data_IF_256312667738
#
_entry.id   IF_256312667738
#
_cell.length_a   1.000
_cell.length_b   1.000
_cell.length_c   1.000
_cell.angle_alpha   90.00
_cell.angle_beta   90.00
_cell.angle_gamma   90.00
#
_symmetry.space_group_name_H-M   'P 1'
#
loop_
_entity.id
_entity.type
_entity.pdbx_description
1 polymer ?
#
# COMPACT_ATOMS: atom_id res chain seq x y z
N UNK A 1 -1.75 -11.69 5.49
CA UNK A 1 -0.82 -11.83 5.48
C UNK A 1 -0.24 -11.28 6.36
N UNK A 2 -0.42 -10.73 7.38
CA UNK A 2 0.17 -9.90 8.56
C UNK A 2 0.89 -10.84 9.35
N UNK A 3 2.06 -10.76 9.68
CA UNK A 3 2.89 -11.11 10.85
C UNK A 3 3.34 -12.69 10.10
N UNK A 4 2.93 -12.36 8.85
CA UNK A 4 4.02 -14.06 8.19
C UNK A 4 5.09 -13.58 7.44
N UNK A 5 5.85 -14.41 7.37
CA UNK A 5 7.91 -14.26 6.59
C UNK A 5 6.87 -14.80 5.45
N UNK A 6 7.48 -13.68 4.67
CA UNK A 6 7.49 -13.49 2.99
C UNK A 6 7.83 -14.96 2.42
N UNK A 7 8.70 -15.64 2.98
CA UNK A 7 9.69 -16.44 2.15
C UNK A 7 8.84 -17.92 2.59
N UNK A 8 8.30 -17.97 3.81
CA UNK A 8 7.58 -19.20 4.54
C UNK A 8 6.46 -19.29 3.97
N UNK A 9 6.05 -18.31 3.49
CA UNK A 9 4.17 -17.98 2.96
C UNK A 9 4.51 -18.17 1.56
N UNK A 10 5.68 -18.20 0.23
CA UNK A 10 5.52 -18.60 -0.48
C UNK A 10 6.29 -19.92 -0.64
N UNK A 11 7.25 -20.42 0.27
CA UNK A 11 7.08 -22.46 0.63
C UNK A 11 5.97 -22.99 0.61
N UNK A 12 4.71 -22.55 1.43
CA UNK A 12 3.44 -23.06 1.95
C UNK A 12 2.41 -22.78 0.87
N UNK A 13 2.64 -21.75 0.10
CA UNK A 13 1.16 -21.79 -1.40
C UNK A 13 1.76 -21.34 -2.80
N UNK A 14 3.11 -21.18 -2.73
CA UNK A 14 3.60 -20.91 -4.06
C UNK A 14 3.63 -19.85 -4.15
N UNK A 15 5.04 -19.30 -5.18
CA UNK A 15 5.31 -17.84 -5.30
C UNK A 15 4.11 -16.79 -6.42
N UNK A 16 3.63 -17.64 -7.01
CA UNK A 16 2.60 -17.22 -7.75
C UNK A 16 1.32 -16.74 -7.21
N UNK A 17 1.15 -17.77 -6.30
CA UNK A 17 -0.10 -17.12 -5.66
C UNK A 17 -0.09 -16.38 -4.56
N UNK A 18 1.35 -16.53 -3.92
CA UNK A 18 1.54 -15.30 -3.05
C UNK A 18 1.92 -13.82 -3.66
N UNK A 19 2.62 -13.54 -4.97
CA UNK A 19 2.63 -12.39 -5.76
C UNK A 19 1.26 -12.01 -5.82
N UNK A 20 0.25 -13.02 -6.50
CA UNK A 20 -1.05 -12.55 -6.62
C UNK A 20 -1.65 -11.71 -5.53
N UNK A 21 -1.68 -12.10 -4.25
CA UNK A 21 -2.20 -11.73 -3.04
C UNK A 21 -1.30 -10.74 -2.39
N UNK A 22 -0.31 -10.13 -3.16
CA UNK A 22 0.21 -9.21 -2.36
C UNK A 22 0.57 -7.68 -3.46
N UNK A 23 0.27 -8.06 -4.85
CA UNK A 23 0.17 -7.27 -6.39
C UNK A 23 -1.18 -6.61 -6.85
N UNK A 24 -1.84 -7.56 -7.07
CA UNK A 24 -3.07 -7.45 -7.83
C UNK A 24 -3.99 -6.50 -7.41
N UNK A 25 -4.78 -6.29 -8.05
CA UNK A 25 -5.57 -4.80 -7.76
C UNK A 25 -7.04 -5.47 -6.50
N UNK A 26 -7.29 -6.32 -6.85
CA UNK A 26 -8.74 -7.11 -6.38
C UNK A 26 -8.81 -8.60 -5.97
N UNK A 27 -7.71 -8.86 -6.14
CA UNK A 27 -7.54 -10.06 -5.27
C UNK A 27 -6.89 -10.43 -3.58
N UNK A 28 -7.98 -10.40 -2.74
CA UNK A 28 -7.66 -10.85 -1.54
C UNK A 28 -6.45 -11.67 -1.16
N UNK A 29 -5.82 -11.76 -0.12
CA UNK A 29 -5.32 -13.18 0.71
C UNK A 29 -6.42 -13.10 1.37
N UNK A 30 -6.05 -14.91 1.84
CA UNK A 30 -7.02 -15.96 2.82
C UNK A 30 -7.35 -14.54 3.88
N UNK A 31 -8.86 -14.25 4.33
CA UNK A 31 -9.11 -13.84 5.56
C UNK A 31 -8.40 -14.58 6.90
N UNK A 32 -8.20 -13.58 7.81
CA UNK A 32 -7.93 -14.02 9.41
C UNK A 32 -8.82 -14.62 10.06
N UNK A 33 -8.85 -15.83 10.32
CA UNK A 33 -10.15 -16.24 11.48
C UNK A 33 -9.64 -15.56 12.24
N UNK A 34 -11.60 -15.04 13.07
CA UNK A 34 -12.01 -14.11 14.06
C UNK A 34 -11.20 -14.25 15.42
N UNK A 35 -11.05 -15.49 15.86
CA UNK A 35 -10.03 -16.16 16.84
C UNK A 35 -8.71 -15.97 17.43
N UNK A 36 -7.98 -15.67 15.76
CA UNK A 36 -6.59 -15.33 15.64
C UNK A 36 -5.84 -14.10 16.48
N UNK A 37 -4.89 -14.63 17.26
CA UNK A 37 -4.76 -13.51 17.98
C UNK A 37 -4.46 -12.09 17.18
N UNK A 38 -3.43 -12.09 16.10
CA UNK A 38 -3.25 -11.04 15.13
C UNK A 38 -4.39 -10.69 14.92
N UNK A 39 -5.77 -10.89 15.22
CA UNK A 39 -6.84 -10.30 14.62
C UNK A 39 -6.89 -8.36 15.39
N UNK A 40 -6.94 -7.78 14.36
CA UNK A 40 -6.99 -5.96 14.89
C UNK A 40 -8.31 -6.00 16.24
N UNK A 41 -9.19 -6.40 16.13
CA UNK A 41 -10.13 -5.99 16.97
C UNK A 41 -9.70 -6.80 18.56
N UNK A 42 -8.83 -7.49 18.41
CA UNK A 42 -8.10 -8.19 19.85
C UNK A 42 -7.39 -7.51 20.04
N UNK A 43 -6.35 -6.47 19.40
CA UNK A 43 -5.19 -5.51 19.82
C UNK A 43 -5.84 -3.88 20.71
N UNK A 44 -5.26 -3.78 21.60
CA UNK A 44 -5.47 -2.29 22.69
C UNK A 44 -5.57 -1.01 21.89
N UNK A 45 -4.56 -1.00 20.72
CA UNK A 45 -5.14 0.43 19.78
C UNK A 45 -6.03 0.48 19.01
N UNK A 46 -6.67 -0.81 19.14
CA UNK A 46 -8.41 -1.03 17.71
C UNK A 46 -9.50 -0.64 19.07
N UNK A 47 -9.50 -0.86 19.91
CA UNK A 47 -10.47 -1.47 21.13
C UNK A 47 -11.23 -0.32 21.33
N UNK A 48 -10.73 1.19 21.06
CA UNK A 48 -11.69 2.17 20.68
C UNK A 48 -12.39 2.35 19.44
N UNK A 49 -12.54 0.83 18.61
CA UNK A 49 -13.22 1.41 17.47
C UNK A 49 -14.62 0.25 17.39
N UNK A 50 -14.46 -0.54 18.96
CA UNK A 50 -15.55 -1.30 19.04
C UNK A 50 -16.59 -1.18 18.84
N UNK A 51 -17.46 -1.48 18.02
CA UNK A 51 -18.81 -1.45 17.31
C UNK A 51 -19.11 -0.01 16.59
N UNK A 52 -18.19 0.49 16.42
CA UNK A 52 -18.27 1.91 15.64
C UNK A 52 -17.54 1.69 14.18
N UNK A 53 -16.57 0.75 14.41
CA UNK A 53 -16.14 0.19 12.69
C UNK A 53 -15.56 -0.91 12.54
N UNK A 54 -15.89 -1.72 11.86
CA UNK A 54 -15.79 -2.86 11.04
C UNK A 54 -14.14 -3.07 10.47
N UNK A 55 -13.44 -3.92 11.65
CA UNK A 55 -12.06 -3.64 11.18
C UNK A 55 -12.18 -4.96 9.83
N UNK A 56 -10.97 -4.67 9.43
CA UNK A 56 -10.81 -5.69 7.88
C UNK A 56 -10.19 -6.80 8.29
N UNK A 57 -10.67 -7.66 8.07
CA UNK A 57 -10.15 -9.07 8.40
C UNK A 57 -8.80 -9.69 6.95
N UNK A 58 -9.57 -9.32 6.08
CA UNK A 58 -8.42 -9.78 4.81
C UNK A 58 -8.45 -8.01 3.79
N UNK A 59 -7.77 -7.49 3.16
CA UNK A 59 -7.57 -6.39 2.33
C UNK A 59 -6.87 -7.22 1.18
N UNK A 60 -7.56 -5.92 -0.44
CA UNK A 60 -6.80 -6.03 -1.52
C UNK A 60 -6.68 -4.50 -2.05
N UNK A 61 -6.08 -4.26 -2.68
CA UNK A 61 -5.89 -2.93 -2.90
C UNK A 61 -6.74 -2.07 -4.02
N UNK A 62 -7.84 -2.34 -4.17
CA UNK A 62 -9.19 -2.40 -4.01
C UNK A 62 -9.55 -1.72 -3.24
N UNK A 63 -10.04 -2.89 -1.87
CA UNK A 63 -10.19 -2.30 -0.51
C UNK A 63 -9.67 -1.10 0.16
N UNK A 64 -8.68 -1.10 -0.32
CA UNK A 64 -7.71 0.49 0.43
C UNK A 64 -7.66 1.26 -0.98
N UNK A 65 -7.72 1.68 -2.13
CA UNK A 65 -8.47 2.86 -2.84
C UNK A 65 -9.94 3.16 -2.34
N UNK A 66 -10.82 2.04 -1.87
CA UNK A 66 -12.54 2.33 -1.15
C UNK A 66 -12.09 3.57 0.12
N UNK A 67 -11.36 3.08 0.95
CA UNK A 67 -10.95 3.97 1.56
C UNK A 67 -10.20 4.65 2.35
N UNK A 68 -9.16 5.22 1.23
CA UNK A 68 -7.64 6.25 0.96
C UNK A 68 -8.60 7.15 -0.30
N UNK A 69 -9.10 6.94 -1.08
CA UNK A 69 -9.70 8.06 -2.04
C UNK A 69 -10.99 9.23 -1.30
N UNK A 70 -12.09 8.50 -0.12
CA UNK A 70 -12.99 9.02 0.25
C UNK A 70 -12.24 9.96 1.34
N UNK A 71 -10.94 9.54 2.31
CA UNK A 71 -10.05 10.14 3.29
C UNK A 71 -9.15 11.36 2.65
N UNK A 72 -8.96 10.88 1.36
CA UNK A 72 -8.11 11.90 0.59
C UNK A 72 -9.12 13.35 0.06
N UNK A 73 -9.66 13.26 -0.24
CA UNK A 73 -11.00 14.32 -0.37
C UNK A 73 -11.48 15.29 0.33
N UNK A 74 -11.70 14.19 1.86
CA UNK A 74 -12.32 14.65 3.15
C UNK A 74 -11.34 15.38 3.83
N UNK A 75 -10.68 15.25 3.95
CA UNK A 75 -9.37 15.46 4.92
C UNK A 75 -8.19 15.92 4.24
N UNK A 76 -7.61 15.84 3.24
CA UNK A 76 -6.50 16.17 2.70
C UNK A 76 -6.25 16.97 2.02
N UNK A 77 -7.65 17.06 0.68
CA UNK A 77 -7.34 18.09 -0.42
C UNK A 77 -8.36 19.31 0.09
N UNK A 78 -9.08 19.56 1.31
CA UNK A 78 -9.08 20.66 1.87
C UNK A 78 -8.29 21.54 2.46
N UNK A 79 -7.14 20.61 2.81
CA UNK A 79 -6.30 21.30 3.21
C UNK A 79 -5.30 21.51 2.15
N UNK A 80 -4.83 20.98 1.16
CA UNK A 80 -4.05 21.76 -0.22
C UNK A 80 -5.18 22.81 -0.21
N UNK A 81 -5.75 23.02 -1.06
CA UNK A 81 -6.94 24.34 -0.96
C UNK A 81 -7.19 25.36 -0.42
N UNK A 82 -6.50 24.98 1.05
CA UNK A 82 -6.03 26.28 1.61
C UNK A 82 -4.55 26.73 1.33
N UNK A 83 -3.84 26.33 0.80
CA UNK A 83 -2.39 26.41 0.17
C UNK A 83 -1.36 25.54 1.66
N UNK A 84 -2.25 24.77 1.97
CA UNK A 84 -0.91 23.78 3.23
C UNK A 84 -0.05 22.85 2.28
N UNK A 85 0.98 22.85 2.85
CA UNK A 85 1.65 21.74 2.49
C UNK A 85 1.58 20.70 3.42
N UNK A 86 1.14 19.77 2.77
CA UNK A 86 0.68 18.16 3.27
C UNK A 86 1.82 17.30 3.53
N UNK A 87 1.93 16.44 3.88
CA UNK A 87 2.80 15.51 4.51
C UNK A 87 2.27 14.58 4.46
N UNK A 88 2.05 12.88 3.77
CA UNK A 88 1.51 11.54 4.20
C UNK A 88 2.09 10.93 4.24
N UNK A 89 2.29 10.48 5.69
CA UNK A 89 3.59 9.13 6.18
C UNK A 89 2.49 8.00 6.16
N UNK A 90 2.54 6.75 5.22
CA UNK A 90 1.76 5.92 5.61
C UNK A 90 2.47 4.31 4.75
N UNK A 91 1.84 3.11 4.98
CA UNK A 91 2.02 2.01 4.39
C UNK A 91 2.55 2.38 2.89
N UNK A 92 3.40 0.95 2.36
CA UNK A 92 3.67 1.42 0.83
C UNK A 92 2.13 1.22 0.02
N UNK A 93 1.06 0.34 0.67
CA UNK A 93 0.35 -0.02 0.25
C UNK A 93 -1.45 0.95 -0.02
N UNK A 94 -0.93 1.82 1.27
CA UNK A 94 -1.63 3.18 1.60
C UNK A 94 -1.14 4.45 0.46
N UNK A 95 0.42 3.96 -0.10
CA UNK A 95 0.84 5.34 -1.06
C UNK A 95 0.19 4.58 -2.36
N UNK A 96 0.32 3.44 -2.91
CA UNK A 96 -0.34 2.85 -3.51
C UNK A 96 -1.79 2.74 -4.06
N UNK A 97 -2.49 2.83 -3.02
CA UNK A 97 -4.00 3.08 -3.40
C UNK A 97 -4.25 4.51 -3.89
N UNK A 98 -3.66 5.51 -3.10
CA UNK A 98 -3.39 7.00 -3.17
C UNK A 98 -2.57 7.65 -5.07
N UNK A 99 -1.91 6.78 -5.07
CA UNK A 99 -1.07 7.21 -6.32
C UNK A 99 -2.45 6.43 -7.46
N UNK A 100 -3.01 5.30 -7.47
CA UNK A 100 -3.74 4.44 -8.29
C UNK A 100 -5.04 5.41 -8.62
N UNK A 101 -5.84 6.30 -7.23
CA UNK A 101 -6.29 7.14 -7.50
C UNK A 101 -6.29 8.40 -7.68
N UNK A 102 -4.99 9.01 -7.57
CA UNK A 102 -4.54 10.24 -8.20
C UNK A 102 -3.67 10.37 -9.87
N UNK A 103 -3.44 9.54 -10.26
CA UNK A 103 -3.19 9.15 -11.11
C UNK A 103 -3.53 8.49 -12.57
N UNK A 104 -5.08 7.83 -12.06
CA UNK A 104 -5.91 6.98 -12.48
C UNK A 104 -4.67 5.70 -13.63
N UNK A 105 -3.84 5.03 -12.71
CA UNK A 105 -3.23 3.82 -13.07
C UNK A 105 -3.90 2.63 -12.96
N UNK A 106 -4.04 1.90 -14.11
CA UNK A 106 -4.55 0.66 -14.30
C UNK A 106 -4.34 -0.10 -13.39
N UNK A 107 -5.29 -0.90 -13.04
CA UNK A 107 -5.15 -2.05 -12.47
C UNK A 107 -4.21 -3.00 -12.70
N UNK A 108 -3.27 -3.42 -13.79
CA UNK A 108 -2.50 -3.87 -14.66
C UNK A 108 -0.44 -3.09 -14.19
N UNK A 109 -1.06 -2.00 -14.51
CA UNK A 109 0.16 -1.09 -14.22
C UNK A 109 0.64 -1.01 -12.45
N UNK A 110 -0.25 -0.96 -11.37
CA UNK A 110 -0.51 -1.16 -9.88
C UNK A 110 0.10 -2.14 -9.34
N UNK A 111 0.02 -3.62 -9.95
CA UNK A 111 0.88 -4.46 -9.96
C UNK A 111 1.60 -4.48 -9.77
N UNK A 112 2.68 -3.84 -11.07
CA UNK A 112 3.96 -3.97 -11.14
C UNK A 112 5.01 -2.27 -10.44
N UNK A 113 3.86 -1.36 -9.85
CA UNK A 113 4.42 -0.74 -8.88
C UNK A 113 4.79 -0.86 -7.08
N UNK A 114 6.30 -0.41 -7.34
CA UNK A 114 7.04 -0.60 -6.03
C UNK A 114 6.94 0.98 -5.53
N UNK A 115 6.58 0.87 -4.36
CA UNK A 115 7.03 2.68 -3.49
C UNK A 115 8.46 1.78 -2.30
N UNK A 116 9.63 2.57 -2.57
CA UNK A 116 10.47 2.84 -1.97
C UNK A 116 10.44 3.07 -0.69
N UNK A 117 11.02 2.53 0.47
CA UNK A 117 10.68 2.81 2.07
C UNK A 117 11.91 3.77 2.31
N UNK A 118 10.94 5.09 2.52
CA UNK A 118 11.66 6.36 3.33
C UNK A 118 12.83 7.39 2.23
N UNK A 119 11.61 7.50 0.68
CA UNK A 119 12.14 8.43 -0.45
C UNK A 119 10.70 9.28 -0.13
N UNK A 120 11.01 10.26 -0.41
CA UNK A 120 9.89 11.07 -0.33
C UNK A 120 9.47 11.65 -1.96
N UNK A 121 7.89 10.97 -1.86
CA UNK A 121 7.19 11.23 -3.85
C UNK A 121 6.17 12.70 -3.39
N UNK A 122 6.80 13.45 -4.44
CA UNK A 122 6.22 14.95 -4.35
C UNK A 122 5.25 14.76 -5.46
N UNK A 123 4.20 15.74 -5.12
CA UNK A 123 2.57 15.78 -5.97
C UNK A 123 3.07 17.59 -6.35
N UNK A 124 2.96 18.06 -7.32
CA UNK A 124 2.56 18.89 -7.47
C UNK A 124 1.12 18.67 -8.67
N UNK A 125 -0.19 19.56 -8.15
CA UNK A 125 -1.17 19.27 -8.98
C UNK A 125 -1.67 20.57 -9.07
N UNK A 126 -2.96 20.63 -10.55
CA UNK A 126 -2.81 21.83 -10.68
C UNK A 126 -4.41 22.06 -10.09
N UNK A 127 -5.42 22.92 -10.41
CA UNK A 127 -6.14 23.98 -9.55
C UNK A 127 -7.29 22.73 -9.50
N UNK A 128 -7.34 22.08 -10.54
CA UNK A 128 -8.69 21.05 -10.75
C UNK A 128 -7.99 19.82 -9.91
N UNK A 129 -6.72 19.47 -8.97
CA UNK A 129 -6.43 18.31 -8.82
C UNK A 129 -5.84 17.14 -9.39
N UNK A 130 -5.79 17.60 -10.91
CA UNK A 130 -5.04 16.63 -11.82
C UNK A 130 -3.66 16.82 -11.46
N UNK A 131 -2.97 15.20 -12.12
CA UNK A 131 -1.02 15.46 -11.36
C UNK A 131 -1.10 16.13 -12.45
N UNK A 132 0.12 17.61 -12.27
CA UNK A 132 1.02 18.18 -13.22
C UNK A 132 2.41 17.59 -12.97
N UNK A 133 2.96 17.28 -11.72
CA UNK A 133 4.05 16.36 -11.55
C UNK A 133 4.11 15.81 -10.70
N UNK A 134 4.59 14.25 -10.34
CA UNK A 134 5.15 13.86 -9.62
C UNK A 134 6.31 13.10 -9.81
N UNK A 135 6.99 12.87 -8.66
CA UNK A 135 8.35 12.57 -8.47
C UNK A 135 8.66 12.14 -7.30
N UNK A 136 9.90 11.50 -6.84
CA UNK A 136 10.82 11.22 -6.06
C UNK A 136 11.77 12.21 -5.42
N UNK A 137 12.38 12.65 -4.45
CA UNK A 137 13.21 13.41 -4.26
C UNK A 137 14.49 12.32 -3.69
N UNK A 138 15.75 12.66 -4.55
CA UNK A 138 16.74 12.43 -3.83
C UNK A 138 17.85 11.70 -5.02
N UNK A 139 18.59 11.03 -4.92
CA UNK A 139 19.80 10.52 -6.16
C UNK A 139 18.80 9.35 -6.64
N UNK A 140 19.16 9.04 -8.04
CA UNK A 140 17.92 8.26 -8.92
C UNK A 140 18.73 7.11 -8.81
N UNK A 141 20.07 6.70 -8.73
CA UNK A 141 20.58 5.44 -8.61
C UNK A 141 20.13 4.96 -7.00
N UNK A 142 19.81 5.65 -6.25
CA UNK A 142 19.98 5.28 -4.63
C UNK A 142 18.32 5.15 -4.76
N UNK A 143 17.49 5.97 -5.43
CA UNK A 143 15.76 5.67 -6.09
C UNK A 143 15.66 4.52 -6.23
N UNK A 144 16.78 4.11 -7.35
CA UNK A 144 16.25 3.08 -8.09
C UNK A 144 16.66 1.82 -7.20
N UNK A 145 17.58 1.46 -6.78
CA UNK A 145 18.26 0.33 -5.82
C UNK A 145 16.83 0.24 -4.74
N UNK A 146 16.60 1.18 -3.71
CA UNK A 146 15.31 1.42 -2.52
C UNK A 146 14.22 0.15 -3.79
N UNK A 147 13.59 1.13 -4.71
CA UNK A 147 12.70 0.11 -5.97
C UNK A 147 13.01 -1.22 -5.60
N UNK A 148 14.13 -1.54 -6.48
CA UNK A 148 14.47 -2.81 -6.64
C UNK A 148 14.61 -4.43 -5.13
N UNK A 149 15.01 -3.12 -4.13
CA UNK A 149 15.20 -4.04 -2.98
C UNK A 149 13.51 -4.35 -2.23
N UNK A 150 12.39 -3.22 -2.75
CA UNK A 150 11.06 -3.70 -2.47
C UNK A 150 10.63 -4.80 -3.25
N UNK A 151 10.83 -4.73 -5.05
CA UNK A 151 10.67 -5.87 -5.86
C UNK A 151 11.55 -7.18 -5.04
N UNK A 152 12.93 -7.21 -4.27
CA UNK A 152 13.02 -8.39 -4.26
C UNK A 152 12.67 -9.29 -3.30
N UNK A 153 12.09 -8.63 -2.03
CA UNK A 153 12.02 -8.70 -0.81
C UNK A 153 10.72 -9.84 -1.17
N UNK A 154 10.10 -10.19 -2.29
CA UNK A 154 8.97 -11.02 -2.44
C UNK A 154 9.83 -12.42 -3.77
N UNK A 155 11.53 -12.08 -4.29
CA UNK A 155 11.39 -13.30 -4.84
C UNK A 155 12.21 -14.66 -4.05
N UNK A 156 12.31 -15.53 -4.42
CA UNK A 156 12.85 -16.46 -3.78
C UNK A 156 14.31 -16.20 -4.26
N UNK A 157 15.20 -16.17 -3.05
CA UNK A 157 16.99 -16.51 -3.74
C UNK A 157 17.00 -17.87 -4.15
N UNK A 158 17.12 -18.31 -5.09
CA UNK A 158 17.67 -19.96 -5.15
C UNK A 158 19.13 -20.12 -4.48
N UNK A 159 19.05 -20.52 -3.48
CA UNK A 159 20.37 -20.83 -2.78
C UNK A 159 20.91 -21.65 -3.79
N UNK A 160 21.87 -21.47 -4.53
CA UNK A 160 22.93 -22.32 -5.31
C UNK A 160 23.83 -23.39 -4.29
N UNK A 161 23.29 -24.48 -4.10
CA UNK A 161 23.61 -25.66 -3.80
C UNK A 161 25.32 -25.47 -4.70
#
# INVERSE_FOLDING_TARGET
LQGLNKKETAEKYGDSQVHLWRRSYDVRPPALPKDDERNPAKQAPYQRYKGTVELPLTECLKDAVARVAPYFESEIKPKIELGENVLITAHGNSIRALRKYLEDISDDEIAGMNIPTGVPLVYHLNEDFTVDHVGYLGDEDIIRAKIDAVKMQSVRTEEKK
#
